data_IF_153791181534
#
_entry.id   IF_153791181534
#
_cell.length_a   1.000
_cell.length_b   1.000
_cell.length_c   1.000
_cell.angle_alpha   90.00
_cell.angle_beta   90.00
_cell.angle_gamma   90.00
#
_symmetry.space_group_name_H-M   'P 1'
#
loop_
_entity.id
_entity.type
_entity.pdbx_description
1 polymer ?
#
# COMPACT_ATOMS: atom_id res chain seq x y z
N UNK A 1 -3.35 3.45 -9.16
CA UNK A 1 -2.33 3.11 -10.26
C UNK A 1 -2.77 2.98 -11.31
N UNK A 2 -3.43 1.69 -11.46
CA UNK A 2 -3.21 1.17 -12.72
C UNK A 2 -4.18 2.06 -14.08
N UNK A 3 -5.46 2.91 -12.91
CA UNK A 3 -6.18 3.48 -14.42
C UNK A 3 -5.32 5.09 -14.91
N UNK A 4 -4.09 5.42 -13.84
CA UNK A 4 -3.55 6.18 -14.39
C UNK A 4 -2.10 6.09 -15.66
N UNK A 5 -1.68 4.93 -15.28
CA UNK A 5 -1.38 4.03 -16.24
C UNK A 5 -2.30 3.69 -17.56
N UNK A 6 -3.22 3.03 -17.51
CA UNK A 6 -3.89 3.53 -18.54
C UNK A 6 -4.21 4.43 -19.48
N UNK A 7 -4.16 5.64 -18.87
CA UNK A 7 -4.62 7.17 -19.38
C UNK A 7 -3.30 7.85 -19.78
N UNK A 8 -2.08 6.81 -19.89
CA UNK A 8 -0.54 7.19 -20.08
C UNK A 8 0.32 8.21 -19.88
N UNK A 9 0.02 8.16 -17.97
CA UNK A 9 0.74 8.89 -17.20
C UNK A 9 2.54 8.04 -17.45
N UNK A 10 3.55 8.27 -16.82
CA UNK A 10 4.65 7.98 -16.82
C UNK A 10 5.12 7.30 -16.03
N UNK A 11 4.65 7.33 -14.70
CA UNK A 11 4.72 6.47 -13.57
C UNK A 11 3.75 7.02 -12.08
N UNK A 12 3.94 6.77 -10.78
CA UNK A 12 2.99 7.02 -9.71
C UNK A 12 3.79 7.21 -8.60
N UNK A 13 3.13 7.99 -7.58
CA UNK A 13 3.98 8.29 -6.05
C UNK A 13 2.88 7.55 -5.40
N UNK A 14 2.26 6.55 -5.18
CA UNK A 14 1.11 5.96 -3.84
C UNK A 14 2.04 6.13 -2.95
N UNK A 15 0.99 6.83 -1.73
CA UNK A 15 1.62 6.98 -0.60
C UNK A 15 1.89 5.22 0.58
N UNK A 16 0.86 4.99 -0.24
CA UNK A 16 0.57 3.33 0.25
C UNK A 16 2.07 2.37 -0.32
N UNK A 17 2.96 3.28 -1.54
CA UNK A 17 4.19 2.66 -1.45
C UNK A 17 5.35 2.56 -0.28
N UNK A 18 5.48 3.40 0.52
CA UNK A 18 6.23 3.95 1.64
C UNK A 18 5.92 2.11 2.55
N UNK A 19 4.77 1.87 2.43
CA UNK A 19 4.45 0.15 3.45
C UNK A 19 4.93 -0.69 3.03
N UNK A 20 4.38 -1.09 1.34
CA UNK A 20 4.76 -1.90 0.39
C UNK A 20 5.05 -1.45 -0.87
N UNK A 21 6.28 -1.24 -0.78
CA UNK A 21 7.04 -0.82 -2.22
C UNK A 21 6.74 -2.06 -3.18
N UNK A 22 7.11 -3.12 -2.88
CA UNK A 22 7.43 -4.22 -3.95
C UNK A 22 5.97 -5.00 -4.41
N UNK A 23 4.63 -4.33 -3.65
CA UNK A 23 3.40 -5.14 -4.18
C UNK A 23 3.24 -3.48 -4.80
N UNK A 24 3.53 -2.48 -4.77
CA UNK A 24 3.41 -1.28 -6.06
C UNK A 24 4.22 -1.61 -6.86
N UNK A 25 5.28 -1.55 -6.85
CA UNK A 25 6.45 -1.91 -7.73
C UNK A 25 5.48 -2.90 -9.10
N UNK A 26 5.45 -3.98 -8.57
CA UNK A 26 4.88 -5.49 -9.18
C UNK A 26 3.63 -5.28 -9.77
N UNK A 27 2.60 -3.85 -9.58
CA UNK A 27 1.41 -3.17 -10.97
C UNK A 27 2.12 -3.08 -11.62
N UNK A 28 3.23 -1.89 -11.58
CA UNK A 28 3.77 -1.49 -12.49
C UNK A 28 4.62 -2.17 -13.55
N UNK A 29 5.26 -3.92 -13.00
CA UNK A 29 6.12 -4.27 -13.77
C UNK A 29 5.14 -5.03 -15.09
N UNK A 30 4.07 -5.56 -13.73
CA UNK A 30 2.87 -6.62 -14.87
C UNK A 30 2.35 -5.90 -16.42
N UNK A 31 2.01 -4.09 -16.17
CA UNK A 31 1.77 -3.42 -17.08
C UNK A 31 2.56 -2.97 -17.90
N UNK A 32 4.11 -2.78 -17.68
CA UNK A 32 4.74 -2.78 -18.90
C UNK A 32 5.38 -3.99 -18.96
N UNK A 33 5.05 -5.17 -18.51
CA UNK A 33 5.23 -6.35 -19.22
C UNK A 33 3.90 -6.85 -20.56
N UNK A 34 2.84 -5.93 -20.59
CA UNK A 34 1.83 -6.11 -21.46
C UNK A 34 0.82 -7.12 -20.61
N UNK A 35 1.02 -7.71 -19.62
CA UNK A 35 -0.12 -8.82 -18.79
C UNK A 35 -0.71 -7.75 -18.31
N UNK A 36 -1.89 -7.17 -19.11
CA UNK A 36 -3.22 -6.39 -18.31
C UNK A 36 -3.89 -7.27 -17.05
N UNK A 37 -4.23 -8.62 -17.77
CA UNK A 37 -4.70 -9.22 -16.26
C UNK A 37 -4.20 -9.48 -15.30
N UNK A 38 -2.91 -10.05 -14.77
CA UNK A 38 -2.15 -9.96 -14.17
C UNK A 38 -1.98 -8.59 -13.17
N UNK A 39 -1.70 -7.37 -13.93
CA UNK A 39 -1.91 -5.86 -13.56
C UNK A 39 -3.18 -5.55 -12.87
N UNK A 40 -4.04 -5.93 -13.47
CA UNK A 40 -6.08 -5.68 -12.87
C UNK A 40 -5.57 -7.00 -11.61
N UNK A 41 -5.27 -7.75 -11.66
CA UNK A 41 -5.55 -8.67 -10.24
C UNK A 41 -4.11 -8.04 -9.38
N UNK A 42 -3.47 -7.92 -9.60
CA UNK A 42 -2.32 -7.20 -8.28
C UNK A 42 -3.28 -5.88 -7.78
N UNK A 43 -3.68 -4.97 -8.98
CA UNK A 43 -4.26 -3.77 -8.35
C UNK A 43 -5.50 -3.95 -7.48
N UNK A 44 -6.16 -4.61 -7.82
CA UNK A 44 -7.52 -4.98 -7.03
C UNK A 44 -7.24 -5.67 -5.41
N UNK A 45 -6.24 -6.13 -5.68
CA UNK A 45 -5.46 -6.90 -4.19
C UNK A 45 -4.63 -5.80 -3.06
N UNK A 46 -4.41 -4.96 -3.93
CA UNK A 46 -3.25 -3.76 -3.12
C UNK A 46 -4.33 -2.71 -2.89
N UNK A 47 -5.37 -2.25 -3.51
CA UNK A 47 -6.12 -1.45 -3.56
C UNK A 47 -7.34 -1.48 -2.29
N UNK A 48 -7.68 -2.85 -2.02
CA UNK A 48 -8.46 -3.54 -0.98
C UNK A 48 -7.44 -2.68 0.53
N UNK A 49 -6.09 -3.47 0.49
CA UNK A 49 -5.44 -2.91 1.40
C UNK A 49 -5.13 -1.61 1.50
N UNK A 50 -4.62 -0.73 0.56
CA UNK A 50 -4.18 0.33 0.80
C UNK A 50 -5.77 1.30 1.16
N UNK A 51 -6.83 1.03 1.02
CA UNK A 51 -8.18 2.10 1.14
C UNK A 51 -8.04 1.61 2.82
N UNK A 52 -8.03 0.93 3.22
CA UNK A 52 -8.17 0.52 4.75
C UNK A 52 -6.52 1.19 5.32
N UNK A 53 -5.68 0.96 4.85
CA UNK A 53 -4.19 1.09 5.64
C UNK A 53 -4.34 2.99 5.21
N UNK A 54 -4.33 3.42 3.87
CA UNK A 54 -4.41 4.82 4.22
C UNK A 54 -5.82 5.82 4.21
N UNK A 55 -6.36 5.41 3.12
CA UNK A 55 -7.47 6.76 3.61
C UNK A 55 -8.59 6.31 4.84
N UNK A 56 -8.43 5.06 5.68
CA UNK A 56 -8.94 4.90 7.01
C UNK A 56 -7.99 5.34 8.05
N UNK A 57 -6.57 4.90 7.91
CA UNK A 57 -6.09 4.99 9.54
C UNK A 57 -5.08 6.50 8.87
N UNK A 58 -4.67 6.32 7.81
CA UNK A 58 -3.91 7.67 7.69
C UNK A 58 -2.60 7.40 7.88
N UNK A 59 -1.42 8.37 8.22
CA UNK A 59 -0.11 8.00 8.01
C UNK A 59 -0.14 7.32 9.24
N UNK A 60 -0.51 7.32 10.13
CA UNK A 60 -0.50 6.19 11.17
C UNK A 60 -0.48 4.98 11.02
N UNK A 61 -1.53 4.74 10.02
CA UNK A 61 -1.83 3.48 9.59
C UNK A 61 -0.20 2.73 8.50
N UNK A 62 0.59 3.85 7.60
CA UNK A 62 1.09 3.60 6.90
C UNK A 62 2.48 3.79 7.42
N UNK A 63 2.74 4.24 8.64
CA UNK A 63 3.66 4.17 9.39
C UNK A 63 4.30 2.33 10.27
N UNK A 64 3.27 2.34 10.52
CA UNK A 64 2.56 0.62 11.21
C UNK A 64 2.85 -0.40 10.09
N UNK A 65 2.10 -0.05 8.75
CA UNK A 65 2.46 -1.04 7.38
C UNK A 65 4.21 -1.09 6.85
N UNK A 66 4.70 0.14 7.40
CA UNK A 66 6.07 0.02 7.35
C UNK A 66 7.16 -1.16 8.37
N UNK A 67 6.70 -0.31 9.44
CA UNK A 67 7.02 -1.37 10.65
C UNK A 67 7.10 -3.07 10.24
N UNK A 68 5.67 -3.72 9.83
CA UNK A 68 5.52 -4.74 9.46
C UNK A 68 5.86 -5.31 8.21
N UNK A 69 6.48 -4.76 7.40
CA UNK A 69 7.14 -4.89 6.92
C UNK A 69 8.53 -4.96 6.59
N UNK A 70 9.22 -4.76 7.69
CA UNK A 70 10.46 -4.71 8.15
C UNK A 70 11.37 -2.91 7.72
N UNK A 71 10.34 -2.22 7.87
CA UNK A 71 10.99 -0.87 7.52
C UNK A 71 11.11 -0.41 8.98
N UNK A 72 11.46 1.31 8.76
CA UNK A 72 11.24 2.01 10.03
C UNK A 72 10.18 3.13 9.72
N UNK A 73 8.52 2.84 10.84
CA UNK A 73 8.05 3.81 10.27
C UNK A 73 7.71 4.92 11.02
N UNK A 74 8.08 4.73 12.83
CA UNK A 74 8.11 5.55 13.28
C UNK A 74 6.78 5.62 14.22
N UNK A 75 6.75 6.99 14.96
CA UNK A 75 5.71 7.51 15.34
C UNK A 75 5.05 8.66 14.55
N UNK A 76 4.04 8.78 14.27
CA UNK A 76 3.60 9.98 13.42
C UNK A 76 3.82 11.18 14.66
N UNK A 77 3.71 12.20 14.39
CA UNK A 77 3.89 13.68 14.96
C UNK A 77 2.37 14.25 15.20
N UNK A 78 2.44 15.16 16.39
CA UNK A 78 1.31 15.43 16.62
C UNK A 78 0.83 16.01 16.24
N UNK A 79 -0.34 16.46 15.62
CA UNK A 79 -1.51 16.12 16.83
C UNK A 79 -2.15 14.56 16.19
N UNK A 80 -1.20 13.80 15.05
CA UNK A 80 -2.04 12.50 15.18
C UNK A 80 -1.36 11.66 15.86
N UNK A 81 -2.25 10.29 16.17
CA UNK A 81 -1.57 9.85 17.08
C UNK A 81 -1.56 8.09 17.05
N UNK A 82 -0.39 7.27 17.36
CA UNK A 82 -0.45 5.72 17.00
C UNK A 82 -1.71 5.63 16.75
N UNK A 83 -1.67 4.13 15.91
CA UNK A 83 -2.99 3.21 16.03
C UNK A 83 -3.24 2.52 17.30
N UNK A 84 -4.39 1.93 17.13
CA UNK A 84 -4.90 1.08 18.92
C UNK A 84 -4.36 -0.32 18.67
N UNK A 85 -4.76 -1.14 19.49
CA UNK A 85 -4.20 -2.65 19.50
C UNK A 85 -5.04 -3.28 18.26
N UNK A 86 -6.28 -2.26 18.07
CA UNK A 86 -7.22 -3.39 17.06
C UNK A 86 -7.07 -2.78 15.71
N UNK A 87 -6.64 -1.88 15.32
CA UNK A 87 -6.40 -0.85 13.93
C UNK A 87 -5.08 -1.79 13.67
N UNK A 88 -4.16 -2.03 14.70
CA UNK A 88 -3.07 -2.54 14.65
C UNK A 88 -2.95 -4.47 14.04
N UNK A 89 -4.09 -4.65 14.59
CA UNK A 89 -4.60 -6.00 13.98
C UNK A 89 -4.78 -6.93 13.34
N UNK A 90 -6.33 -4.92 12.77
CA UNK A 90 -6.64 -5.28 11.21
C UNK A 90 -5.55 -4.94 9.89
N UNK A 91 -4.96 -4.37 10.21
CA UNK A 91 -3.45 -4.18 9.43
C UNK A 91 -2.69 -5.22 9.00
N UNK A 92 -2.27 -5.98 10.10
CA UNK A 92 -1.46 -7.18 9.57
C UNK A 92 -2.34 -8.10 9.51
N UNK A 93 -3.83 -8.35 9.45
CA UNK A 93 -4.64 -9.26 9.04
C UNK A 93 -4.47 -8.94 7.50
N UNK A 94 -4.59 -7.72 6.80
CA UNK A 94 -4.42 -6.98 5.62
C UNK A 94 -3.87 -7.23 4.80
N UNK A 95 -2.18 -6.99 5.61
CA UNK A 95 -1.32 -7.11 4.76
C UNK A 95 -0.49 -8.85 4.36
N UNK A 96 -1.41 -9.22 5.13
CA UNK A 96 -0.71 -10.68 5.11
C UNK A 96 -0.76 -11.32 3.93
N UNK A 97 0.14 -11.83 3.32
CA UNK A 97 0.41 -12.47 1.92
C UNK A 97 0.27 -11.01 1.07
N UNK A 98 0.40 -9.96 1.02
CA UNK A 98 0.81 -9.13 0.13
C UNK A 98 2.27 -8.45 0.60
N UNK A 99 3.16 -8.58 -0.46
CA UNK A 99 4.60 -8.53 -0.69
C UNK A 99 5.26 -6.66 -0.32
N UNK A 100 5.73 -7.03 0.67
CA UNK A 100 6.64 -5.56 0.74
C UNK A 100 7.70 -5.37 -0.35
#
# INVERSE_FOLDING_TARGET
MLDGLRSGVAGAMPAFAASAPQACYEVLAAWKDGDAGLAEEKQARLQDVAETVEEKLGIAGIKFGCDLNGYFGGRPRLPLLPLTGEERAEIEALMRGLRN
#
